data_IF_768967550936
#
_entry.id   IF_768967550936
#
_cell.length_a   1.000
_cell.length_b   1.000
_cell.length_c   1.000
_cell.angle_alpha   90.00
_cell.angle_beta   90.00
_cell.angle_gamma   90.00
#
_symmetry.space_group_name_H-M   'P 1'
#
loop_
_entity.id
_entity.type
_entity.pdbx_description
1 polymer ?
#
# COMPACT_ATOMS: atom_id res chain seq x y z
N UNK A 1 -33.92 1.27 7.06
CA UNK A 1 -32.85 1.90 6.40
C UNK A 1 -31.86 0.70 5.97
N UNK A 2 -31.33 0.42 4.63
CA UNK A 2 -30.94 -0.76 4.21
C UNK A 2 -28.83 0.27 3.43
N UNK A 3 -29.10 1.46 3.15
CA UNK A 3 -27.94 1.33 2.13
C UNK A 3 -27.17 1.60 3.02
N UNK A 4 -26.54 1.82 4.74
CA UNK A 4 -25.33 1.86 5.20
C UNK A 4 -24.55 0.56 5.32
N UNK A 5 -25.34 -0.45 5.15
CA UNK A 5 -25.05 -2.10 5.39
C UNK A 5 -24.72 -1.99 4.08
N UNK A 6 -25.11 -1.63 2.92
CA UNK A 6 -24.63 -2.03 1.54
C UNK A 6 -23.20 -1.25 1.59
N UNK A 7 -23.19 0.11 1.57
CA UNK A 7 -21.63 0.71 1.28
C UNK A 7 -20.78 0.10 2.06
N UNK A 8 -21.00 -0.24 3.04
CA UNK A 8 -19.70 -1.47 3.97
C UNK A 8 -19.22 -3.02 3.56
N UNK A 9 -20.18 -3.57 2.99
CA UNK A 9 -20.34 -4.77 2.28
C UNK A 9 -19.82 -4.67 1.03
N UNK A 10 -19.87 -3.72 0.57
CA UNK A 10 -18.92 -3.14 -0.88
C UNK A 10 -17.70 -3.01 -0.98
N UNK A 11 -17.37 -2.24 0.11
CA UNK A 11 -16.58 -1.71 0.52
C UNK A 11 -15.40 -2.96 1.07
N UNK A 12 -15.86 -4.13 2.09
CA UNK A 12 -15.48 -5.10 2.29
C UNK A 12 -14.71 -5.88 1.08
N UNK A 13 -15.78 -6.36 0.08
CA UNK A 13 -15.87 -7.21 -0.73
C UNK A 13 -14.31 -6.75 -1.63
N UNK A 14 -14.69 -5.25 -2.16
CA UNK A 14 -13.56 -4.74 -2.71
C UNK A 14 -12.46 -4.60 -1.89
N UNK A 15 -12.04 -4.38 -0.89
CA UNK A 15 -11.34 -4.04 -0.04
C UNK A 15 -10.07 -5.86 0.09
N UNK A 16 -10.79 -6.61 0.03
CA UNK A 16 -10.40 -8.36 0.53
C UNK A 16 -9.78 -8.64 -1.05
N UNK A 17 -10.67 -8.24 -2.08
CA UNK A 17 -10.40 -8.74 -3.41
C UNK A 17 -9.25 -7.95 -3.95
N UNK A 18 -8.80 -6.72 -3.86
CA UNK A 18 -7.19 -5.72 -4.40
C UNK A 18 -6.23 -6.15 -3.49
N UNK A 19 -6.44 -6.25 -2.36
CA UNK A 19 -5.50 -6.58 -1.44
C UNK A 19 -4.57 -7.81 -1.44
N UNK A 20 -6.22 -9.06 -1.94
CA UNK A 20 -5.83 -10.68 -2.14
C UNK A 20 -4.37 -10.25 -3.13
N UNK A 21 -4.99 -9.55 -4.06
CA UNK A 21 -4.40 -9.45 -5.46
C UNK A 21 -2.72 -8.79 -5.67
N UNK A 22 -2.93 -7.86 -4.98
CA UNK A 22 -1.18 -7.24 -4.06
C UNK A 22 -0.70 -8.10 -3.30
N UNK A 23 -1.27 -8.69 -2.65
CA UNK A 23 -0.29 -9.67 -2.05
C UNK A 23 0.15 -11.20 -2.64
N UNK A 24 -0.37 -11.63 -3.60
CA UNK A 24 0.26 -12.52 -4.58
C UNK A 24 1.27 -11.59 -5.48
N UNK A 25 0.67 -10.56 -6.05
CA UNK A 25 1.62 -9.52 -7.08
C UNK A 25 3.46 -9.45 -6.16
N UNK A 26 3.18 -9.18 -5.09
CA UNK A 26 4.12 -9.14 -4.07
C UNK A 26 5.27 -10.36 -3.90
N UNK A 27 4.03 -12.11 -3.98
CA UNK A 27 5.08 -12.95 -4.02
C UNK A 27 5.61 -13.18 -5.37
N UNK A 28 4.79 -12.70 -6.10
CA UNK A 28 5.84 -13.04 -7.32
C UNK A 28 7.32 -12.41 -7.71
N UNK A 29 6.93 -11.27 -7.39
CA UNK A 29 8.32 -9.93 -7.21
C UNK A 29 9.03 -10.66 -6.19
N UNK A 30 8.58 -11.67 -5.02
CA UNK A 30 9.32 -12.12 -4.67
C UNK A 30 10.17 -13.35 -5.03
N UNK A 31 9.08 -13.97 -6.26
CA UNK A 31 10.12 -15.01 -6.77
C UNK A 31 11.56 -14.91 -7.72
N UNK A 32 10.78 -12.87 -7.97
CA UNK A 32 11.95 -12.49 -8.98
C UNK A 32 13.70 -12.69 -8.29
N UNK A 33 13.84 -12.99 -7.11
CA UNK A 33 14.74 -13.13 -6.06
C UNK A 33 15.94 -14.33 -6.41
N UNK A 34 15.45 -15.12 -7.08
CA UNK A 34 16.34 -16.27 -7.81
C UNK A 34 17.26 -16.20 -9.23
N UNK A 35 18.47 -15.93 -7.89
CA UNK A 35 20.05 -15.32 -9.02
C UNK A 35 19.67 -16.73 -10.10
N UNK A 36 19.72 -17.78 -9.25
CA UNK A 36 19.89 -18.97 -11.13
C UNK A 36 19.56 -18.52 -12.13
N UNK A 37 17.69 -18.32 -12.15
CA UNK A 37 17.26 -17.62 -12.99
C UNK A 37 17.18 -16.21 -13.74
N UNK A 38 17.43 -15.36 -12.89
CA UNK A 38 17.43 -13.93 -12.82
C UNK A 38 19.19 -13.32 -12.93
N UNK A 39 19.62 -12.50 -13.53
CA UNK A 39 20.75 -11.46 -13.57
C UNK A 39 19.87 -10.16 -12.82
N UNK A 40 19.82 -9.53 -11.64
CA UNK A 40 19.79 -8.55 -11.64
C UNK A 40 20.90 -7.94 -10.65
N UNK A 41 20.91 -6.66 -10.35
CA UNK A 41 21.66 -5.59 -9.10
C UNK A 41 21.26 -5.23 -7.98
N UNK A 42 22.25 -4.82 -7.26
CA UNK A 42 21.61 -4.03 -6.01
C UNK A 42 20.39 -2.64 -6.32
N UNK A 43 21.13 -2.30 -7.33
CA UNK A 43 19.75 -0.70 -7.65
C UNK A 43 18.70 -1.01 -7.97
N UNK A 44 18.44 -2.32 -8.72
CA UNK A 44 17.27 -2.67 -9.27
C UNK A 44 16.57 -3.08 -8.26
N UNK A 45 16.67 -4.08 -7.12
CA UNK A 45 16.11 -4.18 -5.87
C UNK A 45 15.50 -3.41 -5.20
N UNK A 46 16.77 -1.79 -5.14
CA UNK A 46 16.27 -0.86 -4.40
C UNK A 46 15.12 0.00 -5.24
N UNK A 47 15.00 0.23 -6.45
CA UNK A 47 14.31 0.58 -7.28
C UNK A 47 13.36 -0.19 -7.39
N UNK A 48 12.57 -0.87 -7.27
CA UNK A 48 11.73 -1.88 -7.12
C UNK A 48 10.95 -1.61 -5.75
N UNK A 49 11.51 -1.73 -5.16
CA UNK A 49 10.93 -1.52 -3.36
C UNK A 49 10.77 -0.11 -3.17
N UNK A 50 11.37 0.69 -3.77
CA UNK A 50 10.79 2.39 -3.77
C UNK A 50 9.89 2.75 -4.26
N UNK A 51 9.66 2.06 -5.17
CA UNK A 51 8.94 2.34 -5.99
C UNK A 51 7.27 1.67 -5.72
N UNK A 52 7.26 0.27 -5.08
CA UNK A 52 6.28 -0.04 -4.13
C UNK A 52 5.80 0.55 -2.98
N UNK A 53 7.09 0.89 -2.09
CA UNK A 53 7.35 1.35 -0.84
C UNK A 53 6.33 3.09 -1.09
N UNK A 54 6.49 3.92 -2.08
CA UNK A 54 5.78 4.90 -2.48
C UNK A 54 4.47 5.09 -2.55
N UNK A 55 3.72 4.33 -3.71
CA UNK A 55 2.36 3.63 -4.02
C UNK A 55 1.81 3.58 -2.31
N UNK A 56 1.97 2.67 -1.92
CA UNK A 56 1.78 2.32 -0.81
C UNK A 56 1.68 3.51 0.11
N UNK A 57 2.43 4.00 -0.01
CA UNK A 57 2.33 5.66 1.25
C UNK A 57 1.40 6.41 0.52
N UNK A 58 1.51 6.65 -1.16
CA UNK A 58 0.12 7.08 -1.63
C UNK A 58 -1.27 7.06 -1.23
N UNK A 59 -1.21 5.65 -1.13
CA UNK A 59 -2.73 4.93 -1.29
C UNK A 59 -3.06 4.92 0.55
N UNK A 60 -2.16 5.04 1.19
CA UNK A 60 -2.22 5.20 2.41
C UNK A 60 -2.95 6.38 3.11
N UNK A 61 -2.46 7.49 2.51
CA UNK A 61 -2.62 8.80 2.17
C UNK A 61 -3.92 9.27 2.03
N UNK A 62 -4.62 8.54 0.98
CA UNK A 62 -6.08 9.00 1.12
C UNK A 62 -6.53 8.58 2.17
N UNK A 63 -6.26 7.62 3.02
CA UNK A 63 -7.38 7.25 4.14
C UNK A 63 -7.07 7.70 5.29
N UNK A 64 -5.84 8.86 5.22
CA UNK A 64 -5.20 9.70 6.57
C UNK A 64 -6.20 11.82 6.45
N UNK A 65 -6.35 11.78 5.88
CA UNK A 65 -7.11 13.04 4.84
C UNK A 65 -8.68 13.63 5.96
N UNK A 66 -8.72 12.48 6.15
CA UNK A 66 -10.38 12.91 7.31
C UNK A 66 -10.06 12.87 8.77
N UNK A 67 -8.76 12.91 9.14
CA UNK A 67 -8.54 13.43 10.62
C UNK A 67 -7.49 14.72 11.24
N UNK A 68 -7.96 15.74 10.78
CA UNK A 68 -7.69 16.80 12.26
C UNK A 68 -6.04 16.81 12.09
N UNK A 69 -5.34 17.19 11.19
CA UNK A 69 -4.19 18.01 12.11
C UNK A 69 -4.68 19.84 11.75
N UNK A 70 -5.19 20.40 12.17
CA UNK A 70 -4.81 21.74 12.25
C UNK A 70 -5.02 22.00 13.93
N UNK A 71 -3.18 22.34 13.86
CA UNK A 71 -3.09 23.24 14.91
C UNK A 71 -2.35 22.18 15.70
N UNK A 72 -1.37 21.99 16.56
CA UNK A 72 -0.43 22.07 17.70
C UNK A 72 0.90 23.28 17.19
N UNK A 73 1.15 23.97 18.20
CA UNK A 73 2.07 25.33 17.57
C UNK A 73 3.35 24.64 18.56
N UNK A 74 4.67 24.40 17.73
CA UNK A 74 5.88 24.15 18.42
C UNK A 74 6.17 25.29 19.08
N UNK A 75 7.07 24.92 20.53
CA UNK A 75 7.19 25.83 21.64
C UNK A 75 8.83 25.46 21.62
N UNK A 76 9.25 26.36 21.44
CA UNK A 76 10.75 25.87 22.04
C UNK A 76 11.16 26.15 23.29
N UNK A 77 10.90 25.18 24.50
CA UNK A 77 12.43 24.97 25.74
C UNK A 77 12.91 23.84 25.24
#
# INVERSE_FOLDING_TARGET
MPIVRDKRKKFVQLAEARVTRAMNDIRLIGNLSNRSAYAYGDDDIRKMFKALHRELEAAKSKFGDDASDRTEGFRLE
#
